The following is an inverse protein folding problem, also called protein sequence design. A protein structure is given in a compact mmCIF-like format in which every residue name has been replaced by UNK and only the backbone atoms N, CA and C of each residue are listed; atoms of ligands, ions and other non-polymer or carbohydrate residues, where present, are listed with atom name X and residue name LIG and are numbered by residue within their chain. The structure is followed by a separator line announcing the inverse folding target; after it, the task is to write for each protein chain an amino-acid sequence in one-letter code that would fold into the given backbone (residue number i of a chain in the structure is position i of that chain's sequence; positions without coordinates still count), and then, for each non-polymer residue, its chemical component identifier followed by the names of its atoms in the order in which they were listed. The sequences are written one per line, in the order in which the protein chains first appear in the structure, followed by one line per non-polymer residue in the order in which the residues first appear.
data_IF_010448208232
#
_entry.id   IF_010448208232
#
_cell.length_a   1.000
_cell.length_b   1.000
_cell.length_c   1.000
_cell.angle_alpha   90.00
_cell.angle_beta   90.00
_cell.angle_gamma   90.00
#
_symmetry.space_group_name_H-M   'P 1'
#
loop_
_entity.id
_entity.type
_entity.pdbx_description
1 polymer ?
#
# COMPACT_ATOMS: atom_id res chain seq x y z
N UNK A 1 -31.39 -6.37 22.48
CA UNK A 1 -30.76 -6.67 21.35
C UNK A 1 -29.79 -8.29 21.68
N UNK A 2 -29.41 -7.93 22.78
CA UNK A 2 -27.96 -8.95 23.46
C UNK A 2 -28.83 -10.75 23.11
N UNK A 3 -30.34 -10.70 23.87
CA UNK A 3 -31.22 -11.52 23.98
C UNK A 3 -31.44 -12.73 23.06
N UNK A 4 -31.42 -12.11 21.67
CA UNK A 4 -31.62 -12.92 20.32
C UNK A 4 -30.77 -13.47 19.70
N UNK A 5 -28.93 -13.10 20.17
CA UNK A 5 -28.08 -14.00 20.08
C UNK A 5 -27.46 -14.97 20.71
N UNK A 6 -28.59 -15.15 22.14
CA UNK A 6 -28.62 -16.50 23.18
C UNK A 6 -29.55 -17.58 22.86
N UNK A 7 -30.35 -16.99 22.12
CA UNK A 7 -31.27 -18.02 21.77
C UNK A 7 -31.16 -18.75 20.13
N UNK A 8 -30.32 -18.52 19.73
CA UNK A 8 -29.75 -19.08 18.46
C UNK A 8 -29.00 -20.60 18.54
N UNK A 9 -28.01 -20.38 19.29
CA UNK A 9 -27.21 -21.65 20.25
C UNK A 9 -28.01 -22.53 21.02
N UNK A 10 -29.53 -23.14 21.00
CA UNK A 10 -30.26 -23.92 21.91
C UNK A 10 -30.67 -25.19 20.90
N UNK A 11 -29.51 -25.94 19.64
CA UNK A 11 -30.56 -26.79 19.34
C UNK A 11 -29.76 -28.07 19.09
N UNK A 12 -28.94 -27.90 20.33
CA UNK A 12 -28.82 -29.39 20.76
C UNK A 12 -28.96 -29.50 22.07
N UNK A 13 -29.27 -30.56 22.51
CA UNK A 13 -29.66 -31.01 23.62
C UNK A 13 -28.49 -31.31 24.42
N UNK A 14 -28.02 -31.08 25.24
CA UNK A 14 -26.67 -31.22 25.93
C UNK A 14 -26.48 -33.05 26.87
N UNK A 15 -27.39 -33.22 26.51
CA UNK A 15 -27.49 -34.21 27.62
C UNK A 15 -27.93 -36.06 26.69
N UNK A 16 -27.78 -35.53 25.33
CA UNK A 16 -28.21 -36.61 24.79
C UNK A 16 -27.04 -37.33 23.99
N UNK A 17 -26.59 -38.29 24.80
CA UNK A 17 -24.90 -39.24 24.43
C UNK A 17 -25.32 -40.29 23.68
N UNK A 18 -26.11 -39.65 22.49
CA UNK A 18 -26.50 -40.59 21.65
C UNK A 18 -25.12 -40.72 20.35
N UNK A 19 -25.14 -41.59 19.39
CA UNK A 19 -24.37 -41.68 18.40
C UNK A 19 -24.49 -40.33 17.25
N UNK A 20 -25.50 -40.49 16.99
CA UNK A 20 -26.39 -39.47 16.09
C UNK A 20 -26.07 -38.21 16.48
N UNK A 21 -26.46 -37.80 17.43
CA UNK A 21 -25.83 -35.88 18.03
C UNK A 21 -24.47 -36.25 17.94
N UNK A 22 -23.07 -36.88 18.70
CA UNK A 22 -21.94 -36.92 18.55
C UNK A 22 -21.21 -36.54 16.94
N UNK A 23 -22.52 -37.43 15.78
CA UNK A 23 -21.94 -37.37 14.54
C UNK A 23 -22.81 -35.89 14.23
N UNK A 24 -23.36 -35.28 14.62
CA UNK A 24 -23.69 -34.04 14.16
C UNK A 24 -23.14 -33.07 14.59
N UNK A 25 -22.77 -33.08 15.87
CA UNK A 25 -21.44 -32.05 16.43
C UNK A 25 -19.81 -31.78 15.56
N UNK A 26 -19.78 -33.05 15.40
CA UNK A 26 -18.41 -32.96 14.62
C UNK A 26 -18.84 -32.81 13.14
N UNK A 27 -19.64 -33.04 12.32
CA UNK A 27 -20.27 -32.32 10.88
C UNK A 27 -20.17 -31.09 11.49
N UNK A 28 -20.71 -30.35 12.47
CA UNK A 28 -20.78 -29.03 12.50
C UNK A 28 -19.66 -28.02 13.03
N UNK A 29 -18.30 -28.88 13.69
CA UNK A 29 -17.19 -28.50 14.07
C UNK A 29 -16.44 -28.33 12.83
N UNK A 30 -16.28 -29.73 11.84
CA UNK A 30 -15.84 -29.53 10.35
C UNK A 30 -16.50 -28.74 9.30
N UNK A 31 -17.97 -27.99 9.67
CA UNK A 31 -18.16 -27.27 8.36
C UNK A 31 -17.26 -25.85 9.24
N UNK A 32 -17.78 -26.05 10.77
CA UNK A 32 -16.99 -24.20 11.17
C UNK A 32 -15.44 -24.05 10.99
N UNK A 33 -14.60 -25.15 10.92
CA UNK A 33 -12.79 -25.24 10.40
C UNK A 33 -12.91 -25.04 8.91
N UNK A 34 -13.71 -25.66 8.31
CA UNK A 34 -13.83 -25.40 6.68
C UNK A 34 -13.87 -23.92 6.32
N UNK A 35 -15.06 -23.28 6.99
CA UNK A 35 -15.63 -21.72 6.76
C UNK A 35 -14.33 -21.05 7.50
N UNK A 36 -13.86 -21.09 8.40
CA UNK A 36 -12.52 -20.59 8.90
C UNK A 36 -11.92 -20.23 7.89
N UNK A 37 -11.27 -21.62 7.58
CA UNK A 37 -9.97 -21.76 6.36
C UNK A 37 -10.19 -21.29 4.99
N UNK A 38 -11.92 -21.38 4.44
CA UNK A 38 -12.11 -20.69 3.56
C UNK A 38 -12.04 -19.22 3.38
N UNK A 39 -12.56 -18.59 4.77
CA UNK A 39 -12.36 -16.85 4.58
C UNK A 39 -10.54 -16.33 5.25
N UNK A 40 -9.80 -17.25 5.42
CA UNK A 40 -8.66 -17.02 5.37
C UNK A 40 -8.03 -17.12 3.72
N UNK A 41 -8.66 -18.35 3.12
CA UNK A 41 -7.82 -18.20 2.06
C UNK A 41 -8.83 -17.28 1.02
N UNK A 42 -9.84 -16.91 1.31
CA UNK A 42 -10.08 -15.80 0.54
C UNK A 42 -9.66 -14.68 0.33
N UNK A 43 -9.31 -14.25 1.81
CA UNK A 43 -8.09 -13.11 2.35
C UNK A 43 -7.18 -13.73 1.49
N UNK A 44 -6.35 -14.36 1.48
CA UNK A 44 -4.89 -14.55 0.42
C UNK A 44 -4.84 -14.50 -0.37
N UNK A 45 -5.72 -15.38 -1.19
CA UNK A 45 -6.50 -15.52 -2.65
C UNK A 45 -6.49 -13.94 -3.14
N UNK A 46 -7.07 -12.91 -2.42
CA UNK A 46 -7.40 -11.70 -2.94
C UNK A 46 -6.32 -10.64 -3.08
N UNK A 47 -5.28 -10.95 -1.31
CA UNK A 47 -4.06 -10.45 -1.61
C UNK A 47 -2.77 -11.03 -2.43
N UNK A 48 -2.68 -11.85 -3.03
CA UNK A 48 -2.02 -12.84 -3.72
C UNK A 48 -2.44 -12.10 -5.97
N UNK A 49 -3.91 -12.09 -5.86
CA UNK A 49 -4.61 -11.42 -7.09
C UNK A 49 -3.57 -9.53 -6.88
N UNK A 50 -3.89 -8.83 -5.98
CA UNK A 50 -3.97 -7.57 -5.84
C UNK A 50 -2.34 -7.41 -6.36
N UNK A 51 -1.39 -8.36 -5.77
CA UNK A 51 0.49 -8.37 -6.14
C UNK A 51 0.77 -8.71 -6.91
N UNK A 52 0.32 -9.82 -7.75
CA UNK A 52 0.33 -9.87 -8.92
C UNK A 52 -0.34 -8.85 -10.20
N UNK A 53 -1.18 -8.46 -10.23
CA UNK A 53 -1.72 -7.09 -10.92
C UNK A 53 -0.70 -6.08 -10.78
N UNK A 54 -0.24 -5.61 -9.57
CA UNK A 54 0.40 -5.11 -8.85
C UNK A 54 2.19 -4.87 -9.75
N UNK A 55 2.46 -6.03 -9.86
CA UNK A 55 3.71 -6.67 -10.49
C UNK A 55 3.51 -6.40 -12.04
N UNK A 56 2.28 -7.00 -12.84
CA UNK A 56 2.05 -6.75 -14.00
C UNK A 56 2.18 -5.61 -14.19
N UNK A 57 1.49 -4.35 -13.57
CA UNK A 57 1.47 -3.12 -14.12
C UNK A 57 2.96 -2.71 -14.15
N UNK A 58 3.65 -3.24 -12.96
CA UNK A 58 4.91 -2.97 -12.94
C UNK A 58 5.47 -3.14 -14.46
N UNK A 59 5.47 -4.59 -14.37
CA UNK A 59 6.28 -4.67 -15.75
C UNK A 59 6.11 -4.31 -16.91
N UNK A 60 4.60 -4.01 -17.45
CA UNK A 60 4.23 -2.80 -18.52
C UNK A 60 4.74 -1.85 -18.01
N UNK A 61 4.56 -1.28 -17.30
CA UNK A 61 5.62 0.08 -17.16
C UNK A 61 7.20 0.24 -17.55
N UNK A 62 7.11 -0.56 -16.94
CA UNK A 62 8.60 -1.11 -17.28
C UNK A 62 8.98 -1.29 -18.89
N UNK A 63 8.62 -2.12 -19.59
CA UNK A 63 8.67 -2.00 -21.03
C UNK A 63 8.05 -1.12 -21.73
N UNK A 64 7.27 -0.43 -21.43
CA UNK A 64 7.01 1.12 -22.07
C UNK A 64 8.17 2.36 -22.12
N UNK A 65 8.35 2.09 -20.46
CA UNK A 65 9.54 2.73 -20.54
C UNK A 65 10.62 2.70 -21.21
N UNK A 66 11.25 1.23 -21.34
CA UNK A 66 12.50 0.75 -22.00
C UNK A 66 12.20 0.45 -23.43
N UNK A 67 11.22 1.40 -24.37
CA UNK A 67 11.29 0.74 -25.97
C UNK A 67 11.79 -0.02 -26.34
N UNK A 68 13.10 -0.50 -26.26
CA UNK A 68 14.42 -0.83 -26.52
C UNK A 68 14.20 -2.75 -25.53
N UNK A 69 14.14 -3.57 -25.84
CA UNK A 69 14.27 -4.34 -25.32
C UNK A 69 15.50 -5.38 -24.99
N UNK A 70 16.28 -4.83 -26.12
CA UNK A 70 17.93 -5.55 -27.27
C UNK A 70 18.26 -5.29 -26.00
N UNK A 71 19.49 -6.35 -25.77
CA UNK A 71 21.06 -6.09 -25.02
C UNK A 71 22.06 -5.00 -26.05
N UNK A 72 21.50 -3.59 -25.46
CA UNK A 72 22.44 -2.48 -26.07
C UNK A 72 24.09 -3.09 -25.77
N UNK A 73 24.65 -2.72 -26.60
CA UNK A 73 25.93 -2.98 -26.85
C UNK A 73 26.70 -2.01 -26.39
N UNK A 74 28.05 -1.94 -26.24
CA UNK A 74 29.04 -1.10 -25.63
C UNK A 74 29.16 0.14 -26.23
N UNK A 75 29.04 0.03 -27.26
CA UNK A 75 29.31 0.59 -28.50
C UNK A 75 27.92 1.73 -28.31
N UNK A 76 26.76 1.27 -28.74
CA UNK A 76 25.61 1.83 -28.96
C UNK A 76 25.11 2.60 -27.45
N UNK A 77 25.18 2.27 -26.33
CA UNK A 77 25.37 2.78 -24.77
C UNK A 77 25.86 3.83 -24.79
N UNK A 78 27.26 3.81 -25.59
CA UNK A 78 28.81 5.39 -25.58
C UNK A 78 27.58 5.99 -26.51
N UNK A 79 27.07 5.58 -27.45
CA UNK A 79 26.69 6.81 -28.34
C UNK A 79 25.33 7.72 -28.24
N UNK A 80 24.44 7.02 -27.06
CA UNK A 80 23.49 7.25 -26.29
C UNK A 80 23.70 8.67 -25.40
N UNK A 81 24.43 7.82 -24.84
CA UNK A 81 25.54 8.62 -23.58
C UNK A 81 25.56 10.30 -24.15
N UNK A 82 26.94 10.42 -25.25
CA UNK A 82 27.37 11.34 -25.41
C UNK A 82 26.51 12.25 -25.93
N UNK A 83 24.94 11.43 -26.91
CA UNK A 83 24.14 12.26 -27.37
C UNK A 83 23.09 12.77 -26.41
N UNK A 84 22.71 12.35 -25.28
CA UNK A 84 22.32 13.36 -23.89
C UNK A 84 23.10 13.67 -23.35
N UNK A 85 24.17 14.43 -23.55
CA UNK A 85 25.48 15.10 -22.76
C UNK A 85 25.60 16.42 -24.18
N UNK A 86 24.99 15.93 -25.12
CA UNK A 86 25.57 16.98 -26.21
C UNK A 86 23.69 17.98 -26.33
N UNK A 87 22.66 17.18 -26.15
CA UNK A 87 21.42 17.75 -25.90
C UNK A 87 21.23 18.08 -24.52
N UNK A 88 21.91 18.28 -23.38
CA UNK A 88 22.38 18.92 -22.22
C UNK A 88 22.57 20.32 -21.85
N UNK A 89 23.93 20.38 -23.18
CA UNK A 89 24.66 21.28 -23.50
C UNK A 89 23.82 22.15 -24.46
N UNK A 90 23.40 21.70 -25.18
CA UNK A 90 22.41 22.40 -26.46
C UNK A 90 21.44 23.10 -25.98
N UNK A 91 20.40 23.05 -24.61
CA UNK A 91 19.69 23.20 -23.95
C UNK A 91 20.25 24.10 -22.87
N UNK A 92 21.30 24.00 -22.49
CA UNK A 92 22.27 25.11 -21.64
C UNK A 92 22.98 26.42 -22.43
N UNK A 93 23.21 26.26 -23.39
CA UNK A 93 23.43 27.15 -24.41
C UNK A 93 22.04 27.84 -24.76
N UNK A 94 21.17 27.65 -25.04
CA UNK A 94 20.00 28.24 -25.90
C UNK A 94 19.07 28.94 -24.73
N UNK A 95 18.88 28.72 -23.50
CA UNK A 95 18.00 29.44 -21.99
C UNK A 95 18.57 28.95 -20.78
N UNK A 96 19.33 30.11 -20.40
CA UNK A 96 19.42 29.89 -18.68
C UNK A 96 18.37 29.61 -18.43
N UNK A 97 17.87 28.55 -17.87
CA UNK A 97 16.45 28.17 -16.91
C UNK A 97 17.26 28.91 -15.37
N UNK A 98 16.65 30.13 -15.30
CA UNK A 98 16.65 30.46 -14.12
C UNK A 98 16.01 29.16 -12.86
N UNK A 99 16.84 28.53 -12.27
CA UNK A 99 17.38 27.27 -11.00
C UNK A 99 15.40 27.57 -10.83
N UNK A 100 14.60 26.24 -10.52
CA UNK A 100 13.78 26.19 -10.43
C UNK A 100 13.35 26.93 -8.50
N UNK A 101 12.98 27.74 -8.42
CA UNK A 101 12.56 28.18 -7.31
C UNK A 101 12.20 27.32 -6.60
N UNK A 102 13.19 26.83 -5.39
CA UNK A 102 12.44 25.59 -4.58
C UNK A 102 11.34 26.02 -3.72
N UNK A 103 10.49 25.52 -3.94
CA UNK A 103 9.12 25.48 -2.89
C UNK A 103 9.56 26.12 -1.97
N UNK A 104 9.68 27.37 -1.38
CA UNK A 104 10.08 27.53 0.00
C UNK A 104 8.87 27.19 1.09
N UNK A 105 9.13 26.28 1.95
CA UNK A 105 8.61 25.49 2.75
C UNK A 105 7.46 26.54 3.92
N UNK A 106 6.54 26.66 3.99
CA UNK A 106 5.95 27.68 4.76
C UNK A 106 6.40 27.19 6.11
N UNK A 107 6.45 28.96 6.55
CA UNK A 107 7.11 29.15 8.13
C UNK A 107 6.17 28.24 8.76
N UNK A 108 6.70 28.30 10.13
CA UNK A 108 5.95 27.12 11.20
C UNK A 108 4.92 27.95 11.87
N UNK A 109 4.26 27.67 11.71
CA UNK A 109 2.96 28.13 12.45
C UNK A 109 2.89 26.98 14.07
N UNK A 110 2.80 28.18 15.33
CA UNK A 110 3.18 27.41 16.78
C UNK A 110 1.62 27.30 16.89
N UNK A 111 2.00 25.96 17.83
CA UNK A 111 0.57 25.11 18.15
C UNK A 111 -0.13 25.81 19.51
N UNK A 112 0.50 27.09 20.37
CA UNK A 112 -0.07 28.06 21.14
C UNK A 112 -0.64 29.05 21.26
N UNK A 113 0.33 29.75 20.55
CA UNK A 113 -0.72 31.04 19.95
C UNK A 113 -0.61 31.62 18.41
N UNK A 114 -0.70 29.89 17.77
CA UNK A 114 -1.50 30.28 16.28
C UNK A 114 -0.61 31.42 15.52
N UNK A 115 0.39 31.69 15.82
CA UNK A 115 1.00 32.79 14.85
C UNK A 115 1.86 32.15 13.86
N UNK A 116 2.29 32.74 12.96
CA UNK A 116 3.52 32.16 12.16
C UNK A 116 4.84 32.83 12.47
N UNK A 117 6.11 32.00 12.16
CA UNK A 117 7.20 31.99 11.91
C UNK A 117 8.08 31.84 13.20
N UNK A 118 7.32 30.42 14.20
CA UNK A 118 7.90 30.24 15.48
C UNK A 118 7.11 29.22 15.76
N UNK A 119 8.44 28.05 16.50
CA UNK A 119 7.31 26.31 17.15
C UNK A 119 7.52 26.84 18.43
N UNK A 120 6.45 26.21 19.06
CA UNK A 120 5.67 25.85 20.50
C UNK A 120 6.91 25.83 21.32
N UNK A 121 7.91 25.78 20.81
CA UNK A 121 9.08 25.80 22.23
C UNK A 121 9.90 27.28 22.25
N UNK A 122 9.76 27.98 20.94
CA UNK A 122 9.59 29.36 21.37
C UNK A 122 9.08 30.25 21.59
N UNK A 123 7.85 30.09 21.92
CA UNK A 123 6.79 30.71 22.07
C UNK A 123 7.02 31.77 23.10
N UNK A 124 6.65 33.11 23.05
CA UNK A 124 6.95 34.12 23.88
C UNK A 124 5.80 33.85 24.69
N UNK A 125 4.68 33.86 23.87
CA UNK A 125 3.51 33.31 25.09
C UNK A 125 3.55 32.18 25.64
N UNK A 126 4.62 31.43 26.52
CA UNK A 126 4.45 30.42 27.55
C UNK A 126 3.93 30.79 28.59
N UNK A 127 2.66 30.43 28.36
CA UNK A 127 1.43 30.16 29.21
C UNK A 127 1.55 29.20 29.74
N UNK A 128 2.26 29.25 31.17
CA UNK A 128 3.02 28.34 32.28
C UNK A 128 1.38 27.50 33.00
#
# INVERSE_FOLDING_TARGET
MVYYSYLHVTLVDPESNTPTSQALDQLLKGALITMHNAAILTSENHKLREAVDQLQKRRTRRAQALPNEGILTVSEGRELAQALDQAHEAATVTNQPEPPQRAQRAPPRCSNCWELGHKRNRCPNTAR
#
